data_IF_111575034377
#
_entry.id   IF_111575034377
#
_cell.length_a   1.000
_cell.length_b   1.000
_cell.length_c   1.000
_cell.angle_alpha   90.00
_cell.angle_beta   90.00
_cell.angle_gamma   90.00
#
_symmetry.space_group_name_H-M   'P 1'
#
loop_
_entity.id
_entity.type
_entity.pdbx_description
1 polymer ?
#
# COMPACT_ATOMS: atom_id res chain seq x y z
N UNK A 1 43.11 -54.79 36.84
CA UNK A 1 43.40 -53.81 35.92
C UNK A 1 42.53 -53.94 35.43
N UNK A 2 41.56 -52.52 35.16
CA UNK A 2 40.30 -51.62 34.79
C UNK A 2 40.53 -50.66 33.78
N UNK A 3 40.49 -50.61 32.72
CA UNK A 3 40.72 -49.26 32.21
C UNK A 3 39.65 -49.00 32.19
N UNK A 4 39.60 -47.22 32.52
CA UNK A 4 38.33 -46.35 32.59
C UNK A 4 38.42 -45.78 31.14
N UNK A 5 37.29 -45.68 30.31
CA UNK A 5 36.93 -44.89 29.07
C UNK A 5 36.46 -43.91 29.52
N UNK A 6 37.36 -42.65 29.46
CA UNK A 6 37.17 -41.07 29.52
C UNK A 6 36.11 -41.00 28.45
N UNK A 7 34.63 -40.94 28.37
CA UNK A 7 34.50 -40.56 27.19
C UNK A 7 34.12 -38.93 27.24
N UNK A 8 34.95 -38.18 26.71
CA UNK A 8 34.50 -36.61 26.31
C UNK A 8 33.63 -36.04 25.90
N UNK A 9 32.31 -35.77 26.75
CA UNK A 9 31.23 -34.99 25.61
C UNK A 9 31.48 -34.02 25.44
N UNK A 10 31.46 -34.13 23.65
CA UNK A 10 31.36 -32.55 22.86
C UNK A 10 30.34 -31.32 23.32
N UNK A 11 30.45 -31.06 24.00
CA UNK A 11 29.19 -29.79 23.99
C UNK A 11 29.15 -28.77 23.40
N UNK A 12 28.20 -28.68 22.29
CA UNK A 12 27.38 -27.56 21.56
C UNK A 12 26.89 -26.92 21.70
N UNK A 13 27.81 -25.31 22.08
CA UNK A 13 27.18 -24.60 22.86
C UNK A 13 26.57 -23.50 21.37
N UNK A 14 25.21 -23.45 21.88
CA UNK A 14 24.70 -22.82 20.66
C UNK A 14 24.30 -22.00 21.09
N UNK A 15 25.06 -20.07 20.82
CA UNK A 15 24.64 -19.25 21.49
C UNK A 15 23.61 -18.68 20.15
N UNK A 16 22.30 -18.87 21.29
CA UNK A 16 21.56 -17.55 20.34
C UNK A 16 21.75 -16.37 20.75
N UNK A 17 22.00 -15.23 19.58
CA UNK A 17 22.07 -14.03 20.03
C UNK A 17 20.29 -13.49 20.27
N UNK A 18 20.02 -13.03 21.48
CA UNK A 18 18.39 -12.51 21.00
C UNK A 18 18.57 -11.17 20.38
N UNK A 19 18.21 -10.97 19.07
CA UNK A 19 18.43 -10.06 18.50
C UNK A 19 16.73 -8.47 19.79
N UNK A 20 17.54 -7.71 19.61
CA UNK A 20 16.39 -7.02 20.67
C UNK A 20 15.88 -5.88 19.20
N UNK A 21 14.77 -5.37 18.66
CA UNK A 21 13.73 -4.72 18.27
C UNK A 21 14.57 -3.41 17.50
N UNK A 22 14.17 -3.86 15.80
CA UNK A 22 14.27 -2.61 14.64
C UNK A 22 15.57 -2.61 14.24
N UNK A 23 15.85 -3.18 12.94
CA UNK A 23 16.14 -3.06 11.81
C UNK A 23 16.09 -3.81 10.94
N UNK A 24 14.93 -2.91 10.02
CA UNK A 24 14.83 -3.60 8.42
C UNK A 24 16.31 -3.96 7.90
N UNK A 25 16.36 -4.71 6.67
CA UNK A 25 17.14 -5.39 6.01
C UNK A 25 18.94 -5.93 6.64
N UNK A 26 18.77 -6.90 6.72
CA UNK A 26 20.30 -7.51 6.78
C UNK A 26 19.83 -9.03 5.92
N UNK A 27 20.37 -8.72 4.85
CA UNK A 27 20.67 -10.20 3.55
C UNK A 27 21.19 -10.71 3.57
N UNK A 28 21.87 -10.83 4.61
CA UNK A 28 22.71 -11.98 5.19
C UNK A 28 22.69 -12.46 6.53
N UNK A 29 22.50 -13.95 6.85
CA UNK A 29 22.96 -14.54 7.92
C UNK A 29 24.32 -14.89 8.12
N UNK A 30 25.32 -14.12 8.91
CA UNK A 30 26.42 -14.45 9.01
C UNK A 30 26.86 -15.51 9.92
N UNK A 31 26.76 -16.99 9.90
CA UNK A 31 26.78 -18.07 11.36
C UNK A 31 28.40 -17.82 11.32
N UNK A 32 29.03 -18.00 12.21
CA UNK A 32 30.24 -18.30 12.77
C UNK A 32 30.57 -19.52 13.50
N UNK A 33 30.86 -20.33 13.25
CA UNK A 33 31.14 -21.71 13.35
C UNK A 33 32.55 -21.94 13.52
N UNK A 34 32.96 -22.17 14.81
CA UNK A 34 34.44 -22.67 15.59
C UNK A 34 34.13 -23.88 15.98
N UNK A 35 35.39 -24.63 15.08
CA UNK A 35 35.24 -26.11 15.33
C UNK A 35 37.26 -26.54 15.52
N UNK A 36 37.12 -27.50 16.53
CA UNK A 36 39.00 -27.64 16.78
C UNK A 36 38.90 -28.53 14.95
N UNK A 37 40.16 -28.22 14.71
CA UNK A 37 41.07 -28.83 13.94
C UNK A 37 41.29 -30.84 14.11
N UNK A 38 40.54 -31.72 13.74
CA UNK A 38 40.97 -32.89 14.45
C UNK A 38 42.54 -33.89 14.16
N UNK A 39 43.10 -32.92 13.29
CA UNK A 39 44.78 -33.06 13.23
C UNK A 39 45.52 -32.26 14.15
N UNK A 40 44.90 -30.98 14.09
CA UNK A 40 46.01 -30.28 15.41
C UNK A 40 45.79 -29.27 16.25
N UNK A 41 44.39 -29.91 16.75
CA UNK A 41 43.64 -29.51 17.90
C UNK A 41 43.76 -27.96 17.98
N UNK A 42 43.54 -27.41 17.01
CA UNK A 42 43.94 -25.79 16.65
C UNK A 42 42.53 -25.19 16.69
N UNK A 43 41.53 -24.40 17.22
CA UNK A 43 40.37 -23.97 17.11
C UNK A 43 39.98 -22.97 15.08
N UNK A 44 39.59 -23.37 14.63
CA UNK A 44 39.44 -23.28 13.35
C UNK A 44 37.74 -22.19 13.52
N UNK A 45 37.91 -21.11 13.15
CA UNK A 45 36.63 -19.90 12.75
C UNK A 45 36.48 -20.17 11.44
N UNK A 46 34.88 -20.45 11.09
CA UNK A 46 34.74 -20.77 10.02
C UNK A 46 33.31 -20.33 9.76
N UNK A 47 33.22 -19.07 8.75
CA UNK A 47 32.10 -18.11 8.76
C UNK A 47 31.30 -18.70 7.39
N UNK A 48 30.30 -18.96 7.71
CA UNK A 48 29.29 -19.37 6.66
C UNK A 48 28.58 -18.10 6.59
N UNK A 49 28.49 -17.51 5.26
CA UNK A 49 27.49 -16.80 4.55
C UNK A 49 26.34 -17.44 3.89
N UNK A 50 25.14 -17.46 4.76
CA UNK A 50 24.14 -18.08 4.12
C UNK A 50 23.23 -17.02 3.27
N UNK A 51 23.31 -17.32 1.76
CA UNK A 51 22.41 -16.57 1.33
C UNK A 51 21.00 -16.63 0.91
N UNK A 52 20.55 -15.93 1.26
CA UNK A 52 18.89 -15.51 1.08
C UNK A 52 18.59 -16.45 -0.30
N UNK A 53 18.12 -17.71 -0.18
CA UNK A 53 17.31 -18.85 -0.90
C UNK A 53 16.69 -17.74 -2.16
N UNK A 54 17.40 -17.67 -3.69
CA UNK A 54 17.14 -17.17 -4.64
C UNK A 54 15.39 -17.07 -4.52
N UNK A 55 15.03 -18.58 -4.42
CA UNK A 55 13.46 -18.15 -4.15
C UNK A 55 13.00 -17.09 -3.19
N UNK A 56 13.41 -17.10 -2.43
CA UNK A 56 12.72 -16.14 -1.39
C UNK A 56 12.82 -14.64 -1.33
N UNK A 57 14.33 -14.32 -2.26
CA UNK A 57 14.33 -13.11 -2.96
C UNK A 57 13.60 -12.53 -4.17
N UNK A 58 13.46 -13.80 -5.06
CA UNK A 58 12.48 -13.70 -6.28
C UNK A 58 11.13 -13.35 -5.81
N UNK A 59 10.73 -14.09 -4.55
CA UNK A 59 9.01 -13.62 -3.73
C UNK A 59 9.09 -12.39 -3.40
N UNK A 60 9.93 -12.02 -2.99
CA UNK A 60 10.24 -10.49 -2.20
C UNK A 60 9.76 -9.33 -3.37
N UNK A 61 11.08 -9.50 -4.59
CA UNK A 61 10.71 -8.84 -5.64
C UNK A 61 9.62 -8.92 -6.07
N UNK A 62 8.94 -10.05 -6.94
CA UNK A 62 7.62 -9.82 -6.98
C UNK A 62 6.59 -9.80 -5.94
N UNK A 63 6.53 -9.67 -4.71
CA UNK A 63 5.68 -8.99 -3.99
C UNK A 63 5.66 -7.10 -3.94
N UNK A 64 6.91 -6.42 -4.54
CA UNK A 64 7.38 -5.26 -4.51
C UNK A 64 6.92 -4.91 -5.55
N UNK A 65 6.81 -5.69 -7.16
CA UNK A 65 6.91 -5.46 -8.25
C UNK A 65 5.67 -5.19 -8.62
N UNK A 66 5.26 -4.81 -9.79
CA UNK A 66 3.61 -4.55 -10.50
C UNK A 66 2.98 -5.80 -10.40
N UNK A 67 3.39 -6.93 -10.18
CA UNK A 67 2.31 -7.97 -10.03
C UNK A 67 1.99 -8.23 -8.63
N UNK A 68 2.65 -7.62 -7.83
CA UNK A 68 2.43 -8.25 -6.79
C UNK A 68 1.69 -6.66 -5.95
N UNK A 69 2.06 -5.62 -6.45
CA UNK A 69 0.93 -4.31 -6.38
C UNK A 69 -0.55 -4.67 -6.51
N UNK A 70 -0.81 -4.85 -7.83
CA UNK A 70 -2.21 -5.61 -8.50
C UNK A 70 -2.44 -6.33 -7.92
N UNK A 71 -1.86 -7.59 -7.02
CA UNK A 71 -2.57 -8.40 -6.04
C UNK A 71 -2.86 -7.72 -4.67
N UNK A 72 -2.17 -7.27 -4.36
CA UNK A 72 -2.24 -6.23 -3.05
C UNK A 72 -3.96 -5.64 -3.51
N UNK A 73 -3.56 -4.57 -4.13
CA UNK A 73 -4.79 -3.77 -5.22
C UNK A 73 -6.61 -4.65 -5.15
N UNK A 74 -6.27 -5.52 -5.50
CA UNK A 74 -7.36 -6.64 -5.86
C UNK A 74 -7.91 -7.39 -4.21
N UNK A 75 -7.55 -7.67 -3.59
CA UNK A 75 -7.41 -7.91 -2.47
C UNK A 75 -7.95 -7.42 -1.52
N UNK A 76 -7.06 -6.61 -1.49
CA UNK A 76 -7.70 -5.09 -0.16
C UNK A 76 -9.05 -4.63 -0.76
N UNK A 77 -8.99 -4.11 -2.22
CA UNK A 77 -10.10 -3.78 -2.70
C UNK A 77 -11.42 -4.91 -2.25
N UNK A 78 -11.34 -6.18 -2.55
CA UNK A 78 -12.13 -6.56 -1.85
C UNK A 78 -12.68 -6.78 -0.48
N UNK A 79 -11.76 -6.34 0.35
CA UNK A 79 -12.12 -6.44 1.76
C UNK A 79 -12.63 -4.89 2.60
N UNK A 80 -12.25 -4.04 1.48
CA UNK A 80 -13.06 -2.58 1.64
C UNK A 80 -14.76 -2.36 0.70
N UNK A 81 -14.72 -3.25 0.06
CA UNK A 81 -16.02 -3.09 -1.17
C UNK A 81 -15.54 -2.08 -1.81
N UNK A 82 -13.92 -1.40 -2.47
CA UNK A 82 -14.35 -0.84 -3.54
C UNK A 82 -13.77 -0.98 -4.48
N UNK A 83 -14.22 -0.71 -5.62
CA UNK A 83 -13.17 -1.05 -7.06
C UNK A 83 -11.76 -0.92 -6.70
N UNK A 84 -11.13 -2.22 -7.22
CA UNK A 84 -9.65 -1.92 -7.38
C UNK A 84 -9.30 -0.86 -8.10
N UNK A 85 -10.16 -0.29 -9.48
CA UNK A 85 -9.54 0.78 -10.54
C UNK A 85 -9.78 1.88 -10.07
N UNK A 86 -10.31 2.29 -8.97
CA UNK A 86 -10.38 3.27 -8.03
C UNK A 86 -9.37 3.80 -7.13
N UNK A 87 -8.85 2.19 -6.58
CA UNK A 87 -7.58 2.25 -5.51
C UNK A 87 -6.41 2.77 -6.78
N UNK A 88 -6.34 1.54 -7.87
CA UNK A 88 -5.17 1.88 -8.68
C UNK A 88 -5.14 3.27 -9.60
N UNK A 89 -6.25 3.71 -9.48
CA UNK A 89 -6.44 5.14 -10.29
C UNK A 89 -5.53 6.22 -9.55
N UNK A 90 -5.79 6.52 -7.67
CA UNK A 90 -5.35 7.04 -7.05
C UNK A 90 -4.02 6.69 -7.00
N UNK A 91 -3.24 5.33 -6.63
CA UNK A 91 -2.25 5.14 -6.81
C UNK A 91 -1.37 5.49 -8.22
N UNK A 92 -1.72 5.56 -9.46
CA UNK A 92 -1.50 6.09 -10.54
C UNK A 92 -1.09 7.76 -10.55
N UNK A 93 -2.34 8.55 -9.75
CA UNK A 93 -2.17 9.98 -9.67
C UNK A 93 -0.98 10.20 -8.50
N UNK A 94 -0.89 9.35 -7.80
CA UNK A 94 -0.32 9.98 -6.08
C UNK A 94 1.50 9.30 -6.37
N UNK A 95 1.85 8.72 -6.82
CA UNK A 95 2.84 8.25 -6.70
C UNK A 95 3.52 7.88 -8.56
N UNK A 96 2.84 7.50 -9.32
CA UNK A 96 2.97 6.53 -10.69
C UNK A 96 3.47 5.35 -10.27
N UNK A 97 2.74 4.60 -9.11
CA UNK A 97 3.29 3.07 -8.77
C UNK A 97 4.75 3.28 -8.17
N UNK A 98 5.03 4.31 -7.76
CA UNK A 98 6.77 4.31 -7.24
C UNK A 98 6.72 4.48 -5.66
N UNK A 99 6.82 3.16 -4.62
CA UNK A 99 6.59 2.90 -3.55
C UNK A 99 7.50 3.54 -2.55
N UNK A 100 8.67 4.07 -2.96
CA UNK A 100 9.24 5.38 -2.26
C UNK A 100 9.06 6.53 -2.66
N UNK A 101 7.92 6.85 -2.95
CA UNK A 101 8.01 8.56 -3.47
C UNK A 101 7.59 9.29 -1.94
N UNK A 102 8.08 10.16 -1.97
CA UNK A 102 8.13 11.41 -1.37
C UNK A 102 7.83 12.43 -2.00
N UNK A 103 6.61 13.26 -1.39
CA UNK A 103 6.16 14.79 -2.16
C UNK A 103 7.06 15.49 -0.65
N UNK A 104 6.98 17.23 -1.62
CA UNK A 104 7.74 18.29 -1.05
C UNK A 104 6.94 18.54 0.54
N UNK A 105 5.29 17.80 0.77
CA UNK A 105 5.11 18.03 1.81
C UNK A 105 4.65 16.90 2.57
N UNK A 106 5.96 15.89 2.47
CA UNK A 106 6.17 14.94 3.14
C UNK A 106 5.03 13.72 3.14
N UNK A 107 4.27 13.89 2.28
CA UNK A 107 3.70 12.92 2.03
C UNK A 107 4.68 11.45 1.00
N UNK A 108 3.67 9.96 1.22
CA UNK A 108 4.74 9.24 1.34
C UNK A 108 4.39 7.92 0.86
N UNK A 109 4.76 6.89 0.33
CA UNK A 109 4.56 5.97 -0.67
C UNK A 109 3.22 6.05 -1.70
N UNK A 110 3.03 4.85 -2.08
CA UNK A 110 2.17 4.46 -3.08
C UNK A 110 1.00 5.72 -3.43
N UNK A 111 0.44 5.78 -1.89
CA UNK A 111 -0.98 6.36 -2.11
C UNK A 111 -0.58 7.76 -1.53
N UNK A 112 0.54 8.15 -1.17
CA UNK A 112 0.45 9.50 -0.82
C UNK A 112 0.35 9.88 0.43
N UNK A 113 0.70 9.02 1.62
CA UNK A 113 -0.16 9.25 2.72
C UNK A 113 0.59 10.09 3.67
N UNK A 114 0.25 11.21 4.28
CA UNK A 114 0.78 12.34 5.14
C UNK A 114 1.19 11.35 6.53
N UNK A 115 2.51 11.95 6.99
CA UNK A 115 3.05 10.66 8.60
C UNK A 115 1.81 10.68 9.52
N UNK A 116 0.81 11.38 9.54
CA UNK A 116 -0.08 11.57 10.88
C UNK A 116 -1.63 10.57 10.19
N UNK A 117 -1.64 10.71 8.82
CA UNK A 117 -2.95 9.60 8.47
C UNK A 117 -2.53 8.24 8.20
N UNK A 118 -1.39 8.03 7.87
CA UNK A 118 -0.62 6.78 8.15
C UNK A 118 -0.51 6.34 9.78
N UNK A 119 -0.14 7.24 10.52
CA UNK A 119 -0.54 6.58 11.86
C UNK A 119 -2.02 6.00 11.95
N UNK A 120 -2.95 6.98 11.69
CA UNK A 120 -4.09 7.39 12.22
C UNK A 120 -4.90 5.73 11.65
N UNK A 121 -4.49 5.74 10.34
CA UNK A 121 -4.88 4.28 9.38
C UNK A 121 -4.01 3.12 9.87
N UNK A 122 -3.29 3.04 10.95
CA UNK A 122 -2.82 2.14 11.04
C UNK A 122 -1.75 1.40 10.42
N UNK A 123 -0.67 2.52 9.49
CA UNK A 123 0.57 2.25 8.47
C UNK A 123 1.37 1.96 9.67
N UNK A 124 2.26 1.02 9.68
CA UNK A 124 3.09 0.89 9.86
C UNK A 124 5.28 1.32 9.55
N UNK A 125 4.58 1.17 7.92
CA UNK A 125 6.28 1.41 7.16
C UNK A 125 4.97 1.76 5.66
N UNK A 126 4.99 3.18 5.53
CA UNK A 126 4.65 4.01 4.49
C UNK A 126 4.94 3.27 3.46
N UNK A 127 6.45 3.03 3.34
CA UNK A 127 7.25 2.39 2.14
C UNK A 127 6.67 1.28 2.13
N UNK A 128 6.43 0.08 2.92
CA UNK A 128 5.75 -0.94 2.17
C UNK A 128 4.64 -0.51 1.53
N UNK A 129 4.61 -1.04 0.45
CA UNK A 129 3.76 -1.52 -0.63
C UNK A 129 1.98 -1.91 -0.57
N UNK A 130 2.39 -2.97 0.76
CA UNK A 130 0.92 -3.55 1.11
C UNK A 130 0.14 -2.71 2.23
N UNK A 131 1.18 -2.10 3.31
CA UNK A 131 0.72 -1.46 4.09
C UNK A 131 0.21 -0.05 4.13
N UNK A 132 0.74 0.78 2.79
CA UNK A 132 0.85 1.55 2.17
C UNK A 132 -0.84 1.66 1.50
N UNK A 133 -0.85 0.23 0.84
CA UNK A 133 -2.07 0.48 0.10
C UNK A 133 -3.08 0.41 1.02
N UNK A 134 -3.08 -0.66 1.90
CA UNK A 134 -4.09 -1.09 3.10
C UNK A 134 -4.47 0.19 3.93
N UNK A 135 -3.39 1.02 4.30
CA UNK A 135 -3.98 2.64 5.10
C UNK A 135 -4.50 3.71 4.33
N UNK A 136 -3.97 3.41 2.87
CA UNK A 136 -4.34 4.44 2.16
C UNK A 136 -5.85 4.33 0.98
N UNK A 137 -6.38 2.73 1.19
CA UNK A 137 -7.73 2.35 1.08
C UNK A 137 -8.72 2.67 1.91
N UNK A 138 -8.41 2.13 3.15
CA UNK A 138 -8.67 2.68 4.61
C UNK A 138 -9.10 3.89 4.30
N UNK A 139 -8.13 5.08 4.11
CA UNK A 139 -8.67 6.10 4.15
C UNK A 139 -9.27 7.05 3.45
N UNK A 140 -9.42 6.08 2.35
CA UNK A 140 -10.36 6.54 1.09
C UNK A 140 -12.08 5.95 1.44
N UNK A 141 -11.52 5.05 1.81
CA UNK A 141 -12.97 4.47 2.40
C UNK A 141 -13.96 5.35 3.31
N UNK A 142 -13.39 5.50 4.29
CA UNK A 142 -13.49 6.24 5.50
C UNK A 142 -14.13 7.67 4.82
N UNK A 143 -13.25 8.14 4.21
CA UNK A 143 -14.22 9.27 2.97
C UNK A 143 -15.37 9.26 2.38
N UNK A 144 -15.05 7.83 1.77
CA UNK A 144 -16.08 7.75 0.77
C UNK A 144 -17.41 7.62 1.84
N UNK A 145 -17.93 6.83 3.05
CA UNK A 145 -18.35 6.79 3.99
C UNK A 145 -18.96 8.06 4.81
N UNK A 146 -18.18 8.72 5.00
CA UNK A 146 -18.28 10.62 4.98
C UNK A 146 -19.00 11.48 4.75
N UNK A 147 -19.02 11.16 3.68
CA UNK A 147 -19.42 12.10 2.26
C UNK A 147 -20.92 11.16 1.93
N UNK A 148 -21.41 10.21 2.01
CA UNK A 148 -22.15 9.31 1.62
C UNK A 148 -22.12 8.84 0.48
N UNK A 149 -21.20 8.45 -0.23
CA UNK A 149 -20.16 8.09 -1.50
C UNK A 149 -20.10 9.00 -2.20
N UNK A 150 -19.98 9.99 -2.07
CA UNK A 150 -19.50 11.23 -3.22
C UNK A 150 -18.10 11.05 -3.46
N UNK A 151 -17.72 10.58 -4.43
CA UNK A 151 -16.20 10.50 -4.53
C UNK A 151 -15.49 11.46 -5.32
N UNK A 152 -16.56 12.64 -5.64
CA UNK A 152 -15.79 14.24 -5.65
C UNK A 152 -15.46 14.87 -4.22
N UNK A 153 -16.63 14.55 -3.39
CA UNK A 153 -16.20 15.74 -2.28
C UNK A 153 -15.10 14.38 -1.13
N UNK A 154 -14.95 13.24 -1.11
CA UNK A 154 -13.95 11.80 -0.91
C UNK A 154 -12.89 12.44 -1.30
N UNK A 155 -12.70 12.15 -2.68
CA UNK A 155 -11.22 12.50 -3.19
C UNK A 155 -10.89 14.10 -3.24
N UNK A 156 -11.33 15.27 -3.15
CA UNK A 156 -10.78 16.34 -2.57
C UNK A 156 -10.20 16.22 -1.26
N UNK A 157 -11.22 15.55 -0.42
CA UNK A 157 -10.62 15.37 1.07
C UNK A 157 -9.72 14.70 1.22
N UNK A 158 -9.37 13.85 0.41
CA UNK A 158 -8.18 12.56 0.05
C UNK A 158 -6.68 13.73 -0.03
N UNK A 159 -7.22 14.36 -1.35
CA UNK A 159 -5.69 15.74 -1.84
C UNK A 159 -5.42 17.19 -0.63
N UNK A 160 -6.95 17.43 -0.53
CA UNK A 160 -6.99 18.71 0.52
C UNK A 160 -7.15 18.99 1.82
N UNK A 161 -7.50 17.55 2.61
CA UNK A 161 -7.90 17.58 3.89
C UNK A 161 -9.33 17.27 4.11
N UNK A 162 -9.87 16.70 4.96
CA UNK A 162 -11.03 16.34 5.41
C UNK A 162 -11.60 18.45 6.03
N UNK A 163 -11.14 19.08 6.41
CA UNK A 163 -11.13 20.46 6.82
C UNK A 163 -11.47 21.36 5.59
N UNK A 164 -10.61 21.27 4.56
CA UNK A 164 -11.32 22.02 3.32
C UNK A 164 -12.32 21.60 2.98
N UNK A 165 -12.97 20.41 2.48
CA UNK A 165 -14.15 20.11 2.08
C UNK A 165 -15.19 20.60 3.19
N UNK A 166 -15.04 20.29 4.38
CA UNK A 166 -15.76 21.31 5.29
C UNK A 166 -15.97 22.38 5.23
N UNK A 167 -14.98 23.52 5.40
CA UNK A 167 -14.66 25.18 5.00
C UNK A 167 -15.36 25.50 3.89
N UNK A 168 -15.40 24.59 2.94
CA UNK A 168 -16.17 24.96 1.47
C UNK A 168 -17.53 24.48 1.52
N UNK A 169 -17.87 23.29 2.11
CA UNK A 169 -19.21 22.91 2.20
C UNK A 169 -19.15 22.37 0.74
N UNK A 170 -18.45 21.87 0.50
CA UNK A 170 -17.72 21.36 -1.67
C UNK A 170 -16.68 21.20 -2.28
N UNK A 171 -16.41 20.78 -3.24
CA UNK A 171 -15.38 20.77 -4.05
C UNK A 171 -14.12 22.00 -3.23
N UNK A 172 -13.36 22.16 -2.65
CA UNK A 172 -12.54 23.41 -2.67
C UNK A 172 -12.16 23.68 -4.42
N UNK A 173 -11.65 25.10 -3.89
CA UNK A 173 -11.52 25.76 -5.35
C UNK A 173 -9.61 26.08 -5.65
N UNK A 174 -9.45 25.03 -5.38
CA UNK A 174 -8.19 24.69 -5.23
C UNK A 174 -7.56 24.18 -6.40
N UNK A 175 -6.83 24.79 -7.37
CA UNK A 175 -6.24 24.48 -8.42
C UNK A 175 -5.82 23.12 -8.52
N UNK A 176 -5.00 22.49 -7.52
CA UNK A 176 -4.14 21.37 -7.25
C UNK A 176 -5.31 20.32 -7.09
N UNK A 177 -6.33 20.40 -6.19
CA UNK A 177 -7.00 19.26 -6.11
C UNK A 177 -8.42 19.40 -7.27
N UNK A 178 -8.69 20.36 -7.82
CA UNK A 178 -9.44 20.65 -9.37
C UNK A 178 -8.78 19.52 -9.98
N UNK A 179 -7.27 19.52 -10.60
CA UNK A 179 -6.50 19.23 -11.38
C UNK A 179 -6.24 17.95 -10.79
N UNK A 180 -6.10 17.25 -9.60
CA UNK A 180 -6.34 16.17 -8.93
C UNK A 180 -7.66 15.22 -9.45
N UNK A 181 -8.76 15.49 -9.12
CA UNK A 181 -10.29 14.84 -9.08
C UNK A 181 -10.16 14.44 -10.78
N UNK A 182 -9.53 15.61 -11.81
CA UNK A 182 -9.76 15.52 -13.05
C UNK A 182 -9.03 13.96 -14.04
N UNK A 183 -7.23 14.18 -12.96
CA UNK A 183 -6.36 13.35 -13.33
C UNK A 183 -6.91 11.85 -12.81
N UNK A 184 -7.61 11.67 -11.30
CA UNK A 184 -8.26 10.26 -11.19
C UNK A 184 -9.06 9.84 -11.25
N UNK A 185 -10.22 10.95 -12.23
CA UNK A 185 -11.40 10.20 -12.96
C UNK A 185 -11.03 9.73 -14.44
N UNK A 186 -10.14 10.75 -15.12
CA UNK A 186 -9.87 9.84 -16.51
C UNK A 186 -9.12 8.31 -16.10
N UNK A 187 -8.39 8.63 -14.76
CA UNK A 187 -7.46 6.94 -14.96
C UNK A 187 -8.79 5.82 -14.56
N UNK A 188 -9.08 6.41 -13.69
CA UNK A 188 -10.79 4.99 -13.75
C UNK A 188 -11.19 4.84 -14.73
N UNK A 189 -11.71 6.15 -15.95
CA UNK A 189 -12.70 5.80 -16.80
C UNK A 189 -11.88 4.98 -17.70
N UNK A 190 -10.84 5.18 -17.98
CA UNK A 190 -9.76 4.55 -18.84
C UNK A 190 -9.62 2.88 -18.30
N UNK A 191 -9.30 2.42 -17.00
CA UNK A 191 -9.12 1.60 -16.53
C UNK A 191 -10.43 0.59 -16.35
N UNK A 192 -11.66 1.40 -16.45
CA UNK A 192 -12.80 0.98 -16.49
C UNK A 192 -13.37 0.29 -17.63
N UNK A 193 -12.68 0.97 -18.87
CA UNK A 193 -13.42 0.23 -20.00
C UNK A 193 -11.95 -0.39 -20.18
N UNK A 194 -10.91 -0.80 -20.28
CA UNK A 194 -10.02 -1.60 -20.43
C UNK A 194 -10.32 -2.98 -19.95
N UNK A 195 -10.69 -2.99 -18.62
CA UNK A 195 -11.02 -4.34 -18.31
C UNK A 195 -12.41 -5.41 -18.90
N UNK A 196 -12.05 -6.80 -18.79
CA UNK A 196 -12.54 -7.46 -19.51
C UNK A 196 -14.20 -7.37 -18.92
N UNK A 197 -15.30 -7.97 -19.77
CA UNK A 197 -16.70 -7.95 -18.96
C UNK A 197 -16.36 -9.25 -18.32
N UNK A 198 -16.99 -8.80 -16.95
CA UNK A 198 -16.79 -9.81 -15.94
C UNK A 198 -17.62 -11.30 -16.29
N UNK A 199 -17.56 -12.02 -17.29
CA UNK A 199 -18.04 -13.15 -16.82
C UNK A 199 -18.20 -14.08 -15.55
N UNK A 200 -19.60 -14.06 -15.20
CA UNK A 200 -19.42 -15.22 -14.13
C UNK A 200 -20.15 -14.98 -12.92
N UNK A 201 -20.49 -13.31 -12.65
CA UNK A 201 -21.21 -12.78 -11.24
C UNK A 201 -22.63 -13.14 -11.34
N UNK A 202 -23.42 -13.80 -10.69
CA UNK A 202 -24.59 -13.77 -10.92
C UNK A 202 -25.39 -12.40 -10.32
N UNK A 203 -26.35 -12.22 -11.17
CA UNK A 203 -27.34 -10.88 -11.06
C UNK A 203 -27.92 -10.83 -9.98
N UNK A 204 -27.93 -9.93 -9.47
CA UNK A 204 -28.60 -9.68 -7.55
C UNK A 204 -29.96 -9.34 -8.41
N UNK A 205 -30.88 -10.10 -7.79
CA UNK A 205 -32.65 -10.47 -7.98
C UNK A 205 -32.54 -8.83 -8.04
N UNK A 206 -33.51 -8.58 -9.04
CA UNK A 206 -34.79 -6.86 -9.35
C UNK A 206 -35.24 -6.78 -7.73
N UNK A 207 -34.74 -5.87 -7.22
CA UNK A 207 -35.13 -4.82 -6.66
C UNK A 207 -35.38 -3.09 -7.46
N UNK A 208 -36.30 -3.08 -7.78
CA UNK A 208 -37.02 -1.93 -8.29
C UNK A 208 -35.86 -0.76 -8.58
N UNK A 209 -36.54 -0.52 -9.92
CA UNK A 209 -36.12 0.58 -11.01
C UNK A 209 -35.58 1.99 -10.16
N UNK A 210 -34.38 2.06 -10.53
CA UNK A 210 -33.75 3.27 -9.96
C UNK A 210 -33.05 3.60 -10.97
N UNK A 211 -33.44 4.55 -12.09
CA UNK A 211 -32.36 4.79 -13.08
C UNK A 211 -30.78 5.30 -13.06
N UNK A 212 -29.98 4.69 -13.51
CA UNK A 212 -28.90 4.77 -13.56
C UNK A 212 -28.35 6.48 -13.84
N UNK A 213 -27.96 6.88 -12.76
CA UNK A 213 -26.79 8.21 -12.53
C UNK A 213 -25.65 7.49 -13.24
N UNK A 214 -25.78 8.04 -14.54
CA UNK A 214 -24.57 8.29 -15.17
C UNK A 214 -22.99 9.26 -14.48
N UNK A 215 -22.06 8.84 -14.70
CA UNK A 215 -20.99 9.74 -14.05
C UNK A 215 -21.35 10.69 -14.19
N UNK A 216 -21.50 11.34 -12.84
CA UNK A 216 -21.37 13.21 -12.44
C UNK A 216 -20.88 13.47 -13.42
N UNK A 217 -21.05 14.39 -14.28
CA UNK A 217 -20.41 15.01 -15.29
C UNK A 217 -20.43 16.53 -14.66
N UNK A 218 -19.26 16.59 -14.08
CA UNK A 218 -18.88 18.41 -13.41
C UNK A 218 -19.47 19.32 -14.49
N UNK A 219 -20.31 20.01 -14.42
CA UNK A 219 -20.94 21.47 -14.99
C UNK A 219 -19.88 22.43 -14.71
N UNK A 220 -19.44 23.23 -15.33
CA UNK A 220 -19.34 24.74 -14.90
C UNK A 220 -20.34 25.51 -15.34
N UNK A 221 -20.51 26.04 -14.90
CA UNK A 221 -21.76 27.45 -14.50
C UNK A 221 -21.53 28.76 -13.90
N UNK A 222 -21.23 29.73 -15.04
CA UNK A 222 -21.09 30.64 -15.00
C UNK A 222 -22.08 31.53 -14.44
N UNK A 223 -22.42 32.37 -13.16
CA UNK A 223 -23.02 32.81 -12.87
C UNK A 223 -23.00 34.33 -13.70
N UNK A 224 -24.49 35.07 -13.76
CA UNK A 224 -24.55 36.39 -14.29
C UNK A 224 -23.71 37.26 -13.61
N UNK A 225 -23.55 37.70 -12.94
CA UNK A 225 -22.23 38.01 -11.74
C UNK A 225 -20.73 37.99 -12.16
N UNK A 226 -20.07 37.03 -12.72
CA UNK A 226 -19.51 36.56 -13.22
C UNK A 226 -18.99 35.28 -12.26
N UNK A 227 -19.53 34.59 -11.09
CA UNK A 227 -18.91 33.65 -10.33
C UNK A 227 -19.02 32.92 -10.99
N UNK A 228 -18.07 31.40 -10.69
CA UNK A 228 -18.33 30.50 -11.31
C UNK A 228 -18.55 29.12 -10.49
N UNK A 229 -19.60 28.32 -10.80
CA UNK A 229 -19.87 27.11 -10.12
C UNK A 229 -19.34 25.59 -10.49
N UNK A 230 -19.52 24.56 -9.97
CA UNK A 230 -18.99 23.55 -9.89
C UNK A 230 -20.32 22.77 -10.08
N UNK A 231 -21.34 22.09 -10.41
CA UNK A 231 -22.18 21.37 -9.86
C UNK A 231 -22.11 19.68 -10.42
N UNK A 232 -22.46 19.23 -10.15
CA UNK A 232 -22.48 17.44 -10.42
C UNK A 232 -24.25 17.37 -10.50
N UNK A 233 -24.22 16.56 -11.42
CA UNK A 233 -25.93 16.37 -11.91
C UNK A 233 -25.42 14.62 -12.49
#
# INVERSE_FOLDING_TARGET
MRRSCFRLGLGLVVAAGLNAAGQPDRPQQIVSVVRADPRTGKLVRSVIVTAKPVAARRAAEDAVGPRGINRAVEAIAATQSLPPQLIHSVIKVESNYNPLAVSSKGAQGLMQLMPETARRFGVANAFDPVDNIQGGTRYLKYLLDLYNGDYNLALAAYNAGEGAVEKYGAVPPYPETINYLIQVGRQFQKRSTAAPPAEGRPAPAQAAEAQPSGPAHIQEVVGPDGSVRYTSR
#
